data_IF_928707584209
#
_entry.id   IF_928707584209
#
_cell.length_a   1.000
_cell.length_b   1.000
_cell.length_c   1.000
_cell.angle_alpha   90.00
_cell.angle_beta   90.00
_cell.angle_gamma   90.00
#
_symmetry.space_group_name_H-M   'P 1'
#
loop_
_entity.id
_entity.type
_entity.pdbx_description
1 polymer ?
#
# COMPACT_ATOMS: atom_id res chain seq x y z
N UNK A 1 15.37 19.03 9.31
CA UNK A 1 16.05 18.03 10.10
C UNK A 1 14.21 17.96 10.84
N UNK A 2 13.32 19.03 11.26
CA UNK A 2 12.03 18.63 12.27
C UNK A 2 10.72 18.50 10.91
N UNK A 3 11.23 18.36 9.14
CA UNK A 3 10.59 17.71 8.63
C UNK A 3 10.48 17.04 8.16
N UNK A 4 11.88 15.92 8.06
CA UNK A 4 12.06 14.69 8.28
C UNK A 4 10.78 13.81 9.16
N UNK A 5 11.11 14.39 10.36
CA UNK A 5 10.47 14.00 12.05
C UNK A 5 8.66 13.78 11.69
N UNK A 6 8.42 14.75 10.93
CA UNK A 6 6.66 15.07 10.37
C UNK A 6 6.64 13.85 9.63
N UNK A 7 7.05 13.78 8.16
CA UNK A 7 7.00 12.81 7.43
C UNK A 7 6.58 11.43 7.68
N UNK A 8 8.02 10.80 8.83
CA UNK A 8 8.31 10.19 9.08
C UNK A 8 6.73 9.72 10.07
N UNK A 9 6.32 10.60 10.77
CA UNK A 9 4.90 10.37 11.82
C UNK A 9 3.72 10.08 11.02
N UNK A 10 3.63 10.97 9.54
CA UNK A 10 2.51 10.92 9.11
C UNK A 10 2.59 9.52 8.33
N UNK A 11 3.59 8.94 7.67
CA UNK A 11 3.75 8.08 7.00
C UNK A 11 3.59 6.87 7.90
N UNK A 12 3.96 6.72 9.48
CA UNK A 12 3.55 5.77 10.60
C UNK A 12 2.21 6.04 10.92
N UNK A 13 1.51 7.11 10.83
CA UNK A 13 0.24 7.02 11.34
C UNK A 13 -0.71 6.75 10.11
N UNK A 14 -0.84 7.04 8.71
CA UNK A 14 -0.73 5.90 7.50
C UNK A 14 -0.67 4.93 7.59
N UNK A 15 0.05 4.36 7.69
CA UNK A 15 0.68 2.77 7.88
C UNK A 15 0.07 2.06 8.85
N UNK A 16 0.03 3.04 10.37
CA UNK A 16 -1.10 1.99 11.40
C UNK A 16 -2.44 2.14 10.99
N UNK A 17 -2.79 2.87 10.32
CA UNK A 17 -4.52 3.04 9.45
C UNK A 17 -4.63 1.94 8.64
N UNK A 18 -4.17 1.93 7.33
CA UNK A 18 -4.41 1.42 6.49
C UNK A 18 -3.90 -0.38 6.50
N UNK A 19 -2.94 -0.67 7.49
CA UNK A 19 -2.42 -1.95 7.96
C UNK A 19 -3.59 -2.51 8.02
N UNK A 20 -4.44 -1.57 9.15
CA UNK A 20 -5.98 -2.37 9.80
C UNK A 20 -6.77 -2.72 8.76
N UNK A 21 -6.85 -2.00 7.65
CA UNK A 21 -7.53 -2.26 6.68
C UNK A 21 -7.53 -3.52 5.70
N UNK A 22 -6.43 -4.07 5.51
CA UNK A 22 -5.19 -4.88 5.07
C UNK A 22 -4.91 -4.37 3.19
N UNK A 23 -5.68 -3.25 3.25
CA UNK A 23 -5.37 -2.34 1.51
C UNK A 23 -3.77 -1.94 1.18
N UNK A 24 -2.85 -1.58 2.46
CA UNK A 24 -1.83 -1.47 2.47
C UNK A 24 -1.54 0.44 2.35
N UNK A 25 -0.99 0.85 2.55
CA UNK A 25 -0.39 2.42 3.27
C UNK A 25 -0.97 3.40 2.12
N UNK A 26 0.17 2.48 0.61
CA UNK A 26 0.41 3.21 -0.61
C UNK A 26 -0.48 3.99 -1.03
N UNK A 27 -2.38 4.10 -0.83
CA UNK A 27 -2.84 4.69 -1.71
C UNK A 27 -3.07 5.68 -1.38
N UNK A 28 -3.19 6.17 0.28
CA UNK A 28 -2.91 7.29 0.89
C UNK A 28 -1.81 8.31 0.95
N UNK A 29 -1.04 6.78 0.98
CA UNK A 29 1.08 7.90 1.42
C UNK A 29 1.60 8.28 0.34
N UNK A 30 0.86 8.20 -1.05
CA UNK A 30 1.73 8.58 -1.93
C UNK A 30 1.03 9.74 -2.55
N UNK A 31 -0.18 10.00 -2.38
CA UNK A 31 -0.90 11.70 -2.89
C UNK A 31 -0.07 12.45 -1.78
N UNK A 32 -0.55 12.02 -0.25
CA UNK A 32 -0.33 12.85 0.80
C UNK A 32 1.24 13.74 0.60
N UNK A 33 2.60 12.16 0.45
CA UNK A 33 3.69 12.83 0.17
C UNK A 33 3.90 14.28 -0.96
N UNK A 34 3.52 13.51 -2.14
CA UNK A 34 3.31 14.29 -3.28
C UNK A 34 2.64 15.69 -2.77
N UNK A 35 1.90 15.78 -2.41
CA UNK A 35 1.06 17.33 -2.02
C UNK A 35 2.01 17.87 -0.87
N UNK A 36 2.80 17.44 0.29
CA UNK A 36 3.85 18.13 0.77
C UNK A 36 5.04 18.10 -0.48
N UNK A 37 5.08 18.15 -1.04
CA UNK A 37 6.03 18.80 -2.23
C UNK A 37 7.23 17.94 -2.98
N UNK A 38 6.95 16.47 -2.59
CA UNK A 38 7.49 15.81 -2.78
C UNK A 38 7.67 15.24 -4.66
N UNK A 39 8.76 14.77 -5.26
CA UNK A 39 8.76 14.53 -6.34
C UNK A 39 7.59 13.17 -6.93
N UNK A 40 6.69 12.98 -7.70
CA UNK A 40 5.87 11.68 -7.54
C UNK A 40 6.87 10.34 -7.60
N UNK A 41 7.72 10.44 -7.95
CA UNK A 41 8.68 9.01 -8.17
C UNK A 41 9.20 8.91 -6.58
N UNK A 42 9.59 9.59 -5.71
CA UNK A 42 10.24 9.39 -4.95
C UNK A 42 8.48 8.93 -4.02
N UNK A 43 7.39 9.72 -4.05
CA UNK A 43 6.65 9.50 -3.32
C UNK A 43 5.89 8.12 -3.74
N UNK A 44 5.87 7.93 -4.94
CA UNK A 44 5.65 6.32 -5.42
C UNK A 44 6.55 5.32 -4.99
N UNK A 45 7.83 5.32 -4.51
CA UNK A 45 8.63 4.74 -4.42
C UNK A 45 8.33 4.13 -3.13
N UNK A 46 7.96 5.19 -2.06
CA UNK A 46 8.67 4.78 -0.61
C UNK A 46 6.81 4.68 0.25
N UNK A 47 5.67 5.01 -0.98
CA UNK A 47 4.14 5.11 -0.70
C UNK A 47 4.34 3.27 -0.93
N UNK A 48 4.53 2.88 -2.14
CA UNK A 48 4.54 1.30 -2.58
C UNK A 48 5.32 0.58 -2.02
N UNK A 49 6.89 0.81 -1.54
CA UNK A 49 7.10 0.01 -0.57
C UNK A 49 6.67 -0.30 0.95
N UNK A 50 5.94 1.09 1.77
CA UNK A 50 5.42 1.09 3.29
C UNK A 50 4.08 0.01 2.73
N UNK A 51 3.22 0.45 1.58
CA UNK A 51 1.91 -0.11 1.54
C UNK A 51 2.19 -1.78 1.03
N UNK A 52 3.01 -2.31 0.20
CA UNK A 52 3.93 -3.52 0.45
C UNK A 52 4.33 -4.33 1.30
N UNK A 53 4.98 -3.95 2.46
CA UNK A 53 5.14 -4.10 3.51
C UNK A 53 4.25 -4.05 4.59
N UNK A 54 3.43 -3.53 4.50
CA UNK A 54 2.05 -3.68 5.62
C UNK A 54 1.46 -4.29 5.34
N UNK A 55 1.08 -4.72 3.71
CA UNK A 55 -0.21 -5.82 2.71
C UNK A 55 0.34 -7.38 3.43
N UNK A 56 1.96 -7.50 3.05
CA UNK A 56 2.72 -8.80 2.92
C UNK A 56 2.45 -8.83 4.68
N UNK A 57 2.46 -8.33 5.64
CA UNK A 57 2.91 -8.20 6.84
C UNK A 57 1.56 -9.09 7.62
N UNK A 58 0.41 -7.52 7.30
CA UNK A 58 -0.98 -8.39 7.50
C UNK A 58 -1.54 -9.54 6.75
N UNK A 59 -1.65 -9.86 5.54
CA UNK A 59 -1.50 -10.92 5.18
C UNK A 59 -0.73 -12.55 5.87
N UNK A 60 0.45 -12.00 5.96
CA UNK A 60 1.24 -13.51 6.28
C UNK A 60 -0.23 -13.41 8.10
N UNK A 61 -0.25 -12.49 8.84
CA UNK A 61 -0.80 -12.53 9.95
C UNK A 61 -2.16 -13.12 10.00
N UNK A 62 -2.85 -12.57 8.79
CA UNK A 62 -3.87 -13.12 8.55
C UNK A 62 -4.47 -14.62 8.02
N UNK A 63 -3.06 -15.36 7.29
CA UNK A 63 -3.05 -16.71 6.77
C UNK A 63 -2.28 -17.77 8.21
N UNK A 64 -1.87 -16.92 8.93
CA UNK A 64 -1.42 -17.62 10.60
C UNK A 64 -2.33 -17.71 11.61
N UNK A 65 -3.81 -16.58 11.38
CA UNK A 65 -4.77 -16.56 12.16
C UNK A 65 -5.85 -17.40 11.49
N UNK A 66 -6.14 -17.98 10.78
CA UNK A 66 -6.61 -18.88 9.73
C UNK A 66 -7.97 -18.74 9.85
N UNK A 67 -8.31 -16.83 9.27
CA UNK A 67 -9.18 -15.86 9.31
C UNK A 67 -9.45 -16.04 7.68
N UNK A 68 -8.59 -16.30 7.02
CA UNK A 68 -8.45 -16.28 5.54
C UNK A 68 -9.61 -16.87 4.95
N UNK A 69 -10.73 -16.79 4.16
CA UNK A 69 -11.87 -17.70 3.34
C UNK A 69 -11.11 -17.67 2.06
N UNK A 70 -10.25 -18.78 1.58
CA UNK A 70 -9.44 -19.10 0.61
C UNK A 70 -10.44 -19.09 -0.86
N UNK A 71 -11.73 -19.43 -0.72
CA UNK A 71 -12.65 -19.65 -1.74
C UNK A 71 -13.18 -18.55 -2.46
N UNK A 72 -13.09 -17.37 -1.60
CA UNK A 72 -12.87 -16.19 -1.97
C UNK A 72 -12.23 -15.33 -2.48
N UNK A 73 -10.95 -15.76 -1.58
CA UNK A 73 -9.70 -15.04 -2.20
C UNK A 73 -8.75 -15.39 -3.54
N UNK A 74 -9.01 -16.90 -3.51
CA UNK A 74 -8.18 -17.04 -4.32
C UNK A 74 -9.27 -16.29 -6.02
N UNK A 75 -9.96 -16.88 -6.39
CA UNK A 75 -10.61 -16.04 -7.35
C UNK A 75 -10.41 -14.19 -7.57
N UNK A 76 -10.06 -13.62 -6.63
CA UNK A 76 -9.83 -12.11 -6.21
C UNK A 76 -8.28 -12.06 -6.34
N UNK A 77 -7.38 -12.64 -5.62
CA UNK A 77 -6.34 -12.62 -6.34
C UNK A 77 -5.56 -12.84 -7.37
N UNK A 78 -6.33 -13.88 -8.48
CA UNK A 78 -5.92 -14.16 -9.79
C UNK A 78 -6.62 -12.90 -10.44
N UNK A 79 -7.60 -12.43 -10.46
CA UNK A 79 -8.13 -11.28 -11.28
C UNK A 79 -7.56 -10.21 -10.81
N UNK A 80 -6.55 -10.10 -9.56
CA UNK A 80 -5.68 -8.75 -9.34
C UNK A 80 -4.11 -8.72 -10.14
N UNK A 81 -4.18 -10.30 -10.05
CA UNK A 81 -2.76 -10.31 -10.55
C UNK A 81 -2.50 -10.24 -12.31
N UNK A 82 -4.08 -10.63 -12.85
CA UNK A 82 -4.14 -10.54 -14.63
C UNK A 82 -4.11 -8.93 -14.70
N UNK A 83 -5.39 -8.11 -13.75
CA UNK A 83 -5.47 -7.28 -14.28
C UNK A 83 -4.69 -5.87 -13.67
N UNK A 84 -3.63 -6.00 -12.57
CA UNK A 84 -3.23 -4.91 -12.40
C UNK A 84 -2.08 -5.04 -13.40
N UNK A 85 -1.34 -5.37 -13.94
CA UNK A 85 -0.10 -5.23 -15.17
C UNK A 85 -1.15 -4.21 -16.47
N UNK A 86 -2.45 -4.90 -16.45
CA UNK A 86 -3.11 -4.29 -17.60
C UNK A 86 -3.68 -2.64 -17.19
N UNK A 87 -3.79 -2.47 -15.74
CA UNK A 87 -4.19 -1.31 -15.57
C UNK A 87 -3.15 -0.64 -15.09
N UNK A 88 -1.06 -1.02 -14.89
CA UNK A 88 -0.71 0.21 -15.32
C UNK A 88 -0.30 0.25 -16.35
N UNK A 89 -0.56 -0.18 -17.66
CA UNK A 89 -0.59 -0.15 -18.95
C UNK A 89 -1.24 1.09 -19.19
N UNK A 90 -2.54 0.94 -18.50
CA UNK A 90 -3.56 2.10 -19.24
C UNK A 90 -3.24 3.33 -18.47
N UNK A 91 -2.27 3.29 -17.39
CA UNK A 91 -2.46 4.38 -16.80
C UNK A 91 -1.22 5.05 -17.44
N UNK A 92 -0.24 4.90 -18.22
CA UNK A 92 0.51 5.61 -19.03
C UNK A 92 0.03 6.59 -19.71
N UNK A 93 -1.24 6.34 -20.26
CA UNK A 93 -1.54 7.60 -21.04
C UNK A 93 -2.76 8.74 -20.35
#
# INVERSE_FOLDING_TARGET
>A
MQDYLLYSLISLFLSMIFSMGGAGSGIALIPILHFLGFDFTVAKEVGLFAGATTTITSSIMNLKRKVVDFKFMIPIALMMLVFAPIGAYSSQF
#
